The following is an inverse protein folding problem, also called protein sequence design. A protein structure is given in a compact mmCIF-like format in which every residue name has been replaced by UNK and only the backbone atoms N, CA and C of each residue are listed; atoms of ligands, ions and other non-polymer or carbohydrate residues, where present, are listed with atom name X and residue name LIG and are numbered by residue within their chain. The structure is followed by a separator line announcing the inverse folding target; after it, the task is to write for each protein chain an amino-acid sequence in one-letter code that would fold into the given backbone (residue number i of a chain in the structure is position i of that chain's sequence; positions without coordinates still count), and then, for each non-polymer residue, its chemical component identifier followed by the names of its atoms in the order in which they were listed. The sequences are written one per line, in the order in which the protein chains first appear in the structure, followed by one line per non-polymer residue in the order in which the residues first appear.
data_IF_263476429500
#
_entry.id   IF_263476429500
#
_cell.length_a   1.000
_cell.length_b   1.000
_cell.length_c   1.000
_cell.angle_alpha   90.00
_cell.angle_beta   90.00
_cell.angle_gamma   90.00
#
_symmetry.space_group_name_H-M   'P 1'
#
loop_
_entity.id
_entity.type
_entity.pdbx_description
1 polymer ?
#
# COMPACT_ATOMS: atom_id res chain seq x y z
N UNK A 1 -2.75 -11.66 -7.68
CA UNK A 1 -2.71 -10.44 -6.50
C UNK A 1 -3.84 -9.26 -8.20
N UNK A 2 -4.93 -8.86 -7.34
CA UNK A 2 -5.44 -7.81 -8.32
C UNK A 2 -5.78 -6.69 -8.04
N UNK A 3 -5.12 -5.59 -8.80
CA UNK A 3 -4.68 -3.94 -8.37
C UNK A 3 -5.76 -3.30 -9.02
N UNK A 4 -6.33 -2.55 -7.09
CA UNK A 4 -7.28 -1.44 -7.41
C UNK A 4 -6.67 -0.59 -7.43
N UNK A 5 -7.57 0.74 -7.65
CA UNK A 5 -7.33 2.09 -7.04
C UNK A 5 -7.03 2.30 -5.54
N UNK A 6 -6.58 3.11 -5.31
CA UNK A 6 -6.33 3.48 -4.01
C UNK A 6 -7.25 4.05 -3.05
N UNK A 7 -8.40 3.73 -2.94
CA UNK A 7 -9.31 4.29 -2.03
C UNK A 7 -9.73 3.34 -1.18
N UNK A 8 -9.63 3.84 0.64
CA UNK A 8 -10.24 2.81 1.78
C UNK A 8 -12.01 2.93 1.73
N UNK A 9 -12.19 1.96 1.85
CA UNK A 9 -14.11 2.24 2.06
C UNK A 9 -13.90 3.11 2.89
N UNK A 10 -15.68 3.57 3.54
CA UNK A 10 -15.70 4.59 4.77
C UNK A 10 -16.10 2.85 5.40
N UNK A 11 -15.67 3.54 7.18
CA UNK A 11 -15.87 2.90 8.52
C UNK A 11 -14.83 1.88 8.34
N UNK A 12 -13.86 1.70 7.09
CA UNK A 12 -13.16 -0.02 7.11
C UNK A 12 -12.15 0.05 8.53
N UNK A 13 -11.10 -0.31 9.22
CA UNK A 13 -10.00 0.05 9.93
C UNK A 13 -9.30 -0.64 8.84
N UNK A 14 -7.79 -0.03 9.31
CA UNK A 14 -6.39 -0.17 8.45
C UNK A 14 -5.96 -1.02 9.55
N UNK A 15 -4.78 -1.99 9.38
CA UNK A 15 -4.46 -2.58 10.28
C UNK A 15 -2.81 -3.03 9.61
N UNK A 16 -2.24 -2.60 10.14
CA UNK A 16 -0.61 -2.80 10.22
C UNK A 16 -0.05 -4.13 10.19
N UNK A 17 -0.02 -5.46 9.50
CA UNK A 17 0.53 -6.44 9.67
C UNK A 17 2.33 -6.41 9.12
N UNK A 18 2.78 -7.18 10.54
CA UNK A 18 4.15 -7.28 9.97
C UNK A 18 4.18 -8.44 9.36
N UNK A 19 3.95 -9.63 9.59
CA UNK A 19 4.08 -10.25 8.16
C UNK A 19 2.61 -10.74 8.15
N UNK A 20 2.32 -10.96 6.59
CA UNK A 20 1.02 -11.12 5.85
C UNK A 20 0.30 -12.25 6.88
N UNK A 21 -0.45 -12.36 7.13
CA UNK A 21 -1.68 -12.65 7.95
C UNK A 21 -1.69 -14.06 6.90
N UNK A 22 -2.59 -15.06 7.54
CA UNK A 22 -3.78 -16.10 7.01
C UNK A 22 -4.37 -15.44 5.98
N UNK A 23 -4.46 -15.23 4.65
CA UNK A 23 -5.13 -15.00 3.45
C UNK A 23 -5.97 -15.85 3.02
N UNK A 24 -6.18 -16.45 3.30
CA UNK A 24 -7.10 -17.81 2.65
C UNK A 24 -5.54 -18.55 1.82
N UNK A 25 -5.91 -19.63 0.92
CA UNK A 25 -6.30 -20.87 0.02
C UNK A 25 -5.07 -20.28 -0.88
N UNK A 26 -3.98 -20.69 -1.18
CA UNK A 26 -3.06 -20.84 -2.24
C UNK A 26 -3.45 -20.61 -3.12
N UNK A 27 -3.41 -19.58 -4.24
CA UNK A 27 -3.85 -19.43 -5.73
C UNK A 27 -5.26 -18.96 -5.41
N UNK A 28 -6.08 -18.39 -4.43
CA UNK A 28 -6.82 -17.40 -4.35
C UNK A 28 -6.49 -16.03 -5.19
N UNK A 29 -7.35 -15.20 -5.08
CA UNK A 29 -7.07 -13.29 -5.48
C UNK A 29 -7.12 -12.70 -4.71
N UNK A 30 -6.41 -11.75 -4.21
CA UNK A 30 -6.45 -11.08 -3.17
C UNK A 30 -6.48 -9.62 -4.18
N UNK A 31 -7.19 -8.91 -3.63
CA UNK A 31 -7.35 -7.42 -4.30
C UNK A 31 -7.09 -6.43 -3.68
N UNK A 32 -6.25 -5.53 -3.99
CA UNK A 32 -4.79 -5.12 -3.24
C UNK A 32 -4.49 -3.66 -4.08
N UNK A 33 -4.10 -3.01 -3.32
CA UNK A 33 -3.39 -1.85 -3.56
C UNK A 33 -1.72 -1.72 -3.55
N UNK A 34 -1.06 -1.74 -4.33
CA UNK A 34 0.37 -2.26 -4.38
C UNK A 34 1.10 -1.25 -4.93
N UNK A 35 2.14 -0.90 -3.61
CA UNK A 35 3.49 -0.50 -4.16
C UNK A 35 4.88 -1.08 -4.51
N UNK A 36 5.31 -1.10 -5.42
CA UNK A 36 6.29 -2.23 -5.63
C UNK A 36 7.83 -1.28 -6.87
N UNK A 37 8.83 -1.60 -6.05
CA UNK A 37 10.38 -1.04 -6.58
C UNK A 37 10.92 -2.53 -7.23
N UNK A 38 11.47 -2.98 -8.11
CA UNK A 38 12.15 -3.78 -8.90
C UNK A 38 13.36 -2.69 -9.10
N UNK A 39 15.08 -3.57 -8.78
CA UNK A 39 16.03 -2.65 -8.65
C UNK A 39 16.97 -3.71 -9.14
N UNK A 40 17.71 -3.25 -10.16
CA UNK A 40 18.72 -3.56 -10.86
C UNK A 40 20.12 -4.27 -9.85
N UNK A 41 21.10 -5.30 -10.31
CA UNK A 41 21.85 -5.69 -9.41
C UNK A 41 22.72 -4.56 -8.78
N UNK A 42 23.22 -4.35 -7.50
CA UNK A 42 23.89 -3.36 -6.87
C UNK A 42 23.00 -2.15 -6.91
N UNK A 43 21.80 -2.40 -6.98
CA UNK A 43 20.74 -1.05 -6.62
C UNK A 43 19.94 -1.63 -5.58
N UNK A 44 19.38 -0.42 -4.54
CA UNK A 44 18.43 -0.81 -3.87
C UNK A 44 17.13 -0.31 -4.33
N UNK A 45 15.78 -1.56 -3.56
CA UNK A 45 14.74 -1.36 -3.82
C UNK A 45 14.10 -0.52 -2.89
N UNK A 46 12.73 0.70 -2.70
CA UNK A 46 12.46 0.96 -1.91
C UNK A 46 10.86 0.94 -2.18
N UNK A 47 9.87 0.51 -1.53
CA UNK A 47 8.67 0.86 -2.22
C UNK A 47 8.01 1.22 -0.52
N UNK A 48 6.35 1.94 -0.74
CA UNK A 48 5.25 2.03 0.18
C UNK A 48 4.40 2.57 0.25
N UNK A 49 3.51 2.81 1.01
CA UNK A 49 2.10 3.11 1.16
C UNK A 49 1.97 4.16 2.20
N UNK A 50 1.41 5.36 1.93
CA UNK A 50 0.84 6.13 2.80
C UNK A 50 -0.61 6.03 2.85
N UNK A 51 -1.48 6.63 3.38
CA UNK A 51 -3.06 6.61 4.10
C UNK A 51 -3.40 7.78 4.87
N UNK A 52 -4.28 7.80 4.78
CA UNK A 52 -5.30 8.78 5.67
C UNK A 52 -6.79 8.18 5.67
N UNK A 53 -7.44 8.21 6.60
CA UNK A 53 -8.95 8.33 6.68
C UNK A 53 -9.91 9.33 7.04
N UNK A 54 -10.97 9.31 6.47
CA UNK A 54 -11.97 10.37 7.58
C UNK A 54 -12.09 9.70 8.45
N UNK A 55 -12.17 10.21 9.48
CA UNK A 55 -12.69 10.04 10.83
C UNK A 55 -14.33 10.44 10.75
N UNK A 56 -15.04 10.59 11.66
CA UNK A 56 -16.18 10.51 12.16
C UNK A 56 -15.96 12.21 12.25
N UNK A 57 -14.92 12.51 13.05
CA UNK A 57 -14.92 13.85 13.56
C UNK A 57 -15.42 14.58 12.17
N UNK A 58 -14.05 14.11 11.13
CA UNK A 58 -14.21 15.31 9.88
C UNK A 58 -15.25 14.62 8.78
N UNK A 59 -16.87 13.84 9.07
CA UNK A 59 -17.60 13.88 8.57
C UNK A 59 -17.85 12.54 7.81
N UNK A 60 -16.88 11.74 8.24
CA UNK A 60 -16.64 10.05 7.49
C UNK A 60 -16.61 10.35 6.56
N UNK A 61 -16.72 9.08 5.85
CA UNK A 61 -16.61 8.68 4.73
C UNK A 61 -15.24 8.06 3.54
N UNK A 62 -15.26 7.65 2.80
CA UNK A 62 -13.71 6.45 2.18
C UNK A 62 -12.76 8.06 2.55
N UNK A 63 -12.02 6.51 3.14
CA UNK A 63 -10.12 7.25 2.87
C UNK A 63 -9.57 6.93 1.50
N UNK A 64 -8.36 7.04 1.54
CA UNK A 64 -7.35 7.29 0.59
C UNK A 64 -5.68 6.39 0.51
N UNK A 65 -5.66 5.72 0.02
CA UNK A 65 -3.98 5.36 -0.10
C UNK A 65 -3.35 6.16 -1.39
N UNK A 66 -1.90 6.53 -1.04
CA UNK A 66 -1.10 6.94 -2.04
C UNK A 66 0.51 5.41 -2.14
N UNK A 67 0.79 5.34 -2.89
CA UNK A 67 1.71 4.65 -3.63
C UNK A 67 2.97 5.00 -4.11
N UNK A 68 3.99 4.61 -3.60
CA UNK A 68 5.56 4.85 -4.28
C UNK A 68 6.76 3.88 -4.30
N UNK A 69 7.13 4.22 -5.39
CA UNK A 69 8.72 2.82 -5.60
C UNK A 69 9.76 3.86 -6.05
N UNK A 70 10.78 3.69 -4.90
CA UNK A 70 12.25 4.21 -5.84
C UNK A 70 13.10 3.34 -5.29
N UNK A 71 14.92 4.17 -5.33
CA UNK A 71 15.49 3.43 -5.25
C UNK A 71 16.11 3.91 -3.73
N UNK A 72 15.44 5.14 -3.45
CA UNK A 72 16.20 5.95 -2.17
C UNK A 72 14.92 5.78 -1.79
N UNK A 73 14.91 5.09 0.30
CA UNK A 73 13.61 5.00 0.60
C UNK A 73 13.39 7.18 1.15
N UNK A 74 14.54 7.91 1.17
CA UNK A 74 14.02 9.16 1.61
C UNK A 74 12.65 9.55 1.06
N UNK A 75 13.61 9.27 -0.22
CA UNK A 75 12.51 10.15 -1.39
C UNK A 75 11.20 9.13 -1.40
N UNK A 76 11.00 8.35 -0.83
CA UNK A 76 9.96 7.96 -1.24
C UNK A 76 8.76 7.89 0.05
N UNK A 77 9.87 8.30 1.07
CA UNK A 77 8.93 8.91 2.25
C UNK A 77 8.46 10.58 1.91
N UNK A 78 8.95 11.26 1.44
CA UNK A 78 9.08 12.48 0.99
C UNK A 78 7.93 12.39 0.28
N UNK A 79 7.83 12.07 -0.45
CA UNK A 79 6.43 11.50 -1.89
C UNK A 79 5.39 11.40 -1.30
N UNK A 80 5.28 10.09 -0.44
CA UNK A 80 4.44 9.25 0.00
C UNK A 80 3.59 10.53 0.75
N UNK A 81 4.64 11.27 1.74
CA UNK A 81 3.87 12.16 2.60
C UNK A 81 3.02 13.30 1.35
N UNK A 82 3.40 14.17 0.71
CA UNK A 82 3.21 15.13 -0.13
C UNK A 82 2.45 14.26 -0.79
N UNK A 83 2.43 13.14 -1.22
CA UNK A 83 1.29 12.79 -1.95
C UNK A 83 0.14 12.45 -1.47
N UNK A 84 0.11 11.63 -0.13
CA UNK A 84 -1.24 11.50 0.17
C UNK A 84 -2.00 12.66 0.57
N UNK A 85 -1.14 13.87 1.13
CA UNK A 85 -1.95 15.09 1.49
C UNK A 85 -2.07 15.88 0.70
N UNK A 86 -1.99 15.58 -0.85
CA UNK A 86 -2.43 16.51 -1.62
C UNK A 86 -3.76 15.47 -2.14
N UNK A 87 -3.69 14.19 -2.29
CA UNK A 87 -4.54 13.55 -2.73
C UNK A 87 -6.02 13.62 -1.56
N UNK A 88 -5.69 14.15 -0.09
CA UNK A 88 -6.65 14.25 0.74
C UNK A 88 -7.49 15.91 0.29
N UNK A 89 -6.73 16.59 0.11
CA UNK A 89 -6.95 17.85 -0.43
C UNK A 89 -7.91 17.60 -1.26
N UNK A 90 -7.36 17.33 -2.43
CA UNK A 90 -8.49 17.10 -3.38
C UNK A 90 -10.28 15.92 -3.36
N UNK A 91 -10.08 15.43 -2.41
CA UNK A 91 -10.71 15.03 -1.78
C UNK A 91 -12.09 15.52 -0.50
N UNK A 92 -11.40 16.53 -0.14
CA UNK A 92 -11.86 17.19 0.87
C UNK A 92 -11.42 16.64 2.23
N UNK A 93 -10.52 15.43 2.12
CA UNK A 93 -10.60 14.21 3.66
C UNK A 93 -9.52 15.09 4.38
N UNK A 94 -9.58 15.26 5.48
CA UNK A 94 -8.70 15.15 6.69
C UNK A 94 -7.73 14.44 6.89
N UNK A 95 -6.69 15.04 6.62
CA UNK A 95 -5.26 13.67 6.59
C UNK A 95 -5.15 12.97 7.63
N UNK A 96 -5.60 14.15 8.93
CA UNK A 96 -4.83 13.99 10.22
C UNK A 96 -5.91 12.39 10.55
N UNK A 97 -4.99 11.92 11.49
CA UNK A 97 -3.41 11.21 11.23
C UNK A 97 -3.17 10.43 9.99
N UNK A 98 -1.93 10.96 9.35
CA UNK A 98 -1.22 10.64 8.16
C UNK A 98 -0.93 9.76 8.39
N UNK A 99 -0.48 8.02 8.17
CA UNK A 99 0.58 6.94 7.94
C UNK A 99 1.06 6.44 6.92
N UNK A 100 2.35 6.14 7.17
CA UNK A 100 3.15 5.68 6.16
C UNK A 100 3.79 4.55 6.39
N UNK A 101 3.86 3.54 5.72
CA UNK A 101 4.92 2.40 5.87
C UNK A 101 5.68 2.41 4.27
N UNK A 102 7.14 2.45 4.65
CA UNK A 102 7.99 2.32 3.77
C UNK A 102 9.11 0.42 4.00
N UNK A 103 9.06 0.04 3.03
CA UNK A 103 9.83 -1.25 2.91
C UNK A 103 10.91 -0.94 2.15
N UNK A 104 12.33 -1.89 2.61
CA UNK A 104 13.46 -1.57 1.26
C UNK A 104 14.38 -3.38 1.32
N UNK A 105 14.60 -3.62 -0.12
CA UNK A 105 14.91 -4.57 -0.31
C UNK A 105 16.80 -4.03 -0.28
N UNK A 106 17.76 -4.78 0.36
CA UNK A 106 19.53 -4.38 0.29
C UNK A 106 19.67 -4.33 -1.09
N UNK A 107 20.83 -3.71 -2.15
CA UNK A 107 21.23 -4.57 -2.82
C UNK A 107 21.80 -5.86 -2.71
N UNK A 108 21.89 -6.48 -3.93
CA UNK A 108 22.58 -7.52 -4.42
C UNK A 108 23.33 -7.40 -5.67
N UNK A 109 25.19 -7.81 -5.44
CA UNK A 109 25.60 -7.69 -6.63
C UNK A 109 25.60 -8.19 -7.94
N UNK A 110 24.49 -9.67 -8.00
CA UNK A 110 24.35 -10.24 -8.81
C UNK A 110 22.65 -10.61 -9.32
N UNK A 111 22.22 -9.60 -8.44
CA UNK A 111 20.56 -10.30 -8.72
C UNK A 111 19.75 -8.99 -8.58
N UNK A 112 18.73 -8.92 -9.25
CA UNK A 112 17.78 -8.33 -8.58
C UNK A 112 16.77 -8.29 -7.91
N UNK A 113 16.88 -7.21 -6.69
CA UNK A 113 16.14 -7.33 -5.76
C UNK A 113 15.02 -6.51 -5.62
N UNK A 114 13.68 -6.83 -5.20
CA UNK A 114 12.40 -6.21 -4.78
C UNK A 114 11.93 -5.55 -3.26
N UNK A 115 10.86 -4.30 -3.79
CA UNK A 115 10.71 -4.15 -2.37
C UNK A 115 8.93 -4.36 -2.61
N UNK A 116 8.30 -4.59 -1.62
CA UNK A 116 6.95 -4.64 -2.13
C UNK A 116 6.18 -4.23 -0.77
N UNK A 117 5.43 -3.44 -1.02
CA UNK A 117 3.89 -2.76 0.16
C UNK A 117 2.61 -3.19 -0.48
N UNK A 118 1.91 -3.92 0.38
CA UNK A 118 0.38 -4.06 -0.23
C UNK A 118 -0.58 -4.04 0.84
N UNK A 119 -1.01 -3.10 1.05
CA UNK A 119 -2.69 -3.22 1.31
C UNK A 119 -4.01 -3.98 0.78
N UNK A 120 -4.40 -5.26 1.88
CA UNK A 120 -5.14 -6.10 1.51
C UNK A 120 -6.71 -5.78 1.89
N UNK A 121 -7.82 -5.94 0.74
CA UNK A 121 -8.56 -6.05 0.94
C UNK A 121 -9.64 -7.03 1.45
N UNK A 122 -9.67 -7.31 2.43
CA UNK A 122 -10.51 -9.23 3.16
C UNK A 122 -9.56 -10.34 3.07
N UNK A 123 -10.17 -11.11 2.88
CA UNK A 123 -9.41 -12.78 2.43
C UNK A 123 -9.38 -12.86 0.44
N UNK A 124 -8.65 -14.24 0.92
CA UNK A 124 -8.64 -14.38 -0.80
C UNK A 124 -9.90 -15.21 -0.93
N UNK A 125 -10.07 -14.48 -2.60
CA UNK A 125 -11.42 -15.13 -3.48
C UNK A 125 -11.15 -15.78 -4.19
N UNK A 126 -11.38 -17.73 -4.35
CA UNK A 126 -11.40 -18.56 -5.32
C UNK A 126 -11.68 -17.91 -6.45
N UNK A 127 -10.84 -18.27 -7.69
CA UNK A 127 -10.74 -17.53 -8.81
C UNK A 127 -11.54 -18.63 -9.55
N UNK A 128 -11.81 -19.75 -9.28
CA UNK A 128 -12.52 -21.01 -9.84
C UNK A 128 -14.06 -21.08 -9.04
N UNK A 129 -15.30 -20.95 -9.43
CA UNK A 129 -16.23 -22.14 -8.92
C UNK A 129 -16.33 -23.06 -8.93
N UNK A 130 -16.80 -23.27 -7.37
CA UNK A 130 -17.05 -24.99 -7.40
C UNK A 130 -18.13 -25.81 -8.49
N UNK A 131 -17.04 -26.70 -9.04
CA UNK A 131 -18.23 -27.27 -9.59
C UNK A 131 -19.17 -28.44 -8.71
#
# INVERSE_FOLDING_TARGET
LRTLSSVIPADVPVEEAGTAPDLGPTGDALDVVLARQTSQPGTRAAAGLAWARATEESGGGPGIFYEEGNHDPATVRERLEAGVERGCHLRGIDPSPVHTRVVTAEPEAEAYTTAVVVAVYGDGKRLLSAK
#
